data_IF_067324050232
#
_entry.id   IF_067324050232
#
_cell.length_a   1.000
_cell.length_b   1.000
_cell.length_c   1.000
_cell.angle_alpha   90.00
_cell.angle_beta   90.00
_cell.angle_gamma   90.00
#
_symmetry.space_group_name_H-M   'P 1'
#
loop_
_entity.id
_entity.type
_entity.pdbx_description
1 polymer ?
#
# COMPACT_ATOMS: atom_id res chain seq x y z
N UNK A 1 33.45 -32.12 23.94
CA UNK A 1 31.96 -31.57 23.95
C UNK A 1 31.47 -30.34 23.33
N UNK A 2 31.32 -30.04 22.40
CA UNK A 2 31.15 -28.75 21.48
C UNK A 2 29.94 -27.63 21.59
N UNK A 3 30.20 -26.58 22.28
CA UNK A 3 29.36 -25.66 22.62
C UNK A 3 29.16 -24.75 21.08
N UNK A 4 28.39 -24.93 20.01
CA UNK A 4 28.36 -24.10 18.99
C UNK A 4 27.14 -22.88 19.68
N UNK A 5 28.09 -21.81 19.61
CA UNK A 5 27.27 -20.49 19.60
C UNK A 5 26.37 -19.90 17.87
N UNK A 6 25.18 -19.55 18.43
CA UNK A 6 24.66 -19.22 17.36
C UNK A 6 25.47 -18.15 16.55
N UNK A 7 26.15 -18.30 15.50
CA UNK A 7 26.79 -17.73 14.14
C UNK A 7 25.52 -16.93 14.04
N UNK A 8 25.96 -15.65 13.96
CA UNK A 8 25.49 -14.38 13.32
C UNK A 8 25.30 -14.45 11.50
N UNK A 9 24.19 -14.40 11.16
CA UNK A 9 24.12 -14.62 9.88
C UNK A 9 25.16 -13.79 8.87
N UNK A 10 25.95 -14.47 7.91
CA UNK A 10 26.59 -14.05 7.34
C UNK A 10 26.53 -12.61 6.74
N UNK A 11 25.14 -12.52 6.31
CA UNK A 11 24.59 -11.58 5.43
C UNK A 11 24.21 -10.23 6.32
N UNK A 12 24.20 -10.19 7.40
CA UNK A 12 24.10 -9.09 8.69
C UNK A 12 25.74 -8.59 9.03
N UNK A 13 26.70 -9.82 8.93
CA UNK A 13 27.99 -9.16 9.57
C UNK A 13 28.58 -8.66 8.23
N UNK A 14 27.91 -8.54 7.02
CA UNK A 14 28.47 -8.48 5.51
C UNK A 14 27.93 -7.02 5.01
N UNK A 15 26.42 -6.50 5.38
CA UNK A 15 26.21 -5.99 5.12
C UNK A 15 25.81 -6.24 3.89
N UNK A 16 25.33 -7.17 3.39
CA UNK A 16 24.62 -7.27 2.00
C UNK A 16 23.64 -7.02 1.83
N UNK A 17 23.10 -7.03 2.73
CA UNK A 17 21.42 -6.86 2.94
C UNK A 17 21.13 -5.67 3.72
N UNK A 18 20.60 -4.38 2.56
CA UNK A 18 20.14 -3.36 3.46
C UNK A 18 18.32 -3.28 2.96
N UNK A 19 17.97 -3.28 3.66
CA UNK A 19 16.49 -3.65 3.31
C UNK A 19 15.44 -2.19 3.63
N UNK A 20 15.27 -1.57 2.54
CA UNK A 20 14.07 0.05 2.56
C UNK A 20 12.72 -0.63 2.18
N UNK A 21 11.84 0.41 3.12
CA UNK A 21 10.52 0.30 2.78
C UNK A 21 9.56 1.22 2.94
N UNK A 22 8.95 1.68 1.94
CA UNK A 22 7.98 3.14 2.13
C UNK A 22 6.42 2.27 2.18
N UNK A 23 5.92 3.11 2.91
CA UNK A 23 4.10 2.49 2.91
C UNK A 23 3.37 3.65 3.12
N UNK A 24 1.59 3.45 3.00
CA UNK A 24 1.30 4.48 2.72
C UNK A 24 0.08 4.01 2.63
N UNK A 25 -1.42 4.66 3.25
CA UNK A 25 -2.94 4.34 3.05
C UNK A 25 -3.39 5.50 2.23
N UNK A 26 -4.02 5.49 1.52
CA UNK A 26 -4.36 5.71 0.05
C UNK A 26 -5.77 6.04 -0.11
N UNK A 27 -6.95 7.17 -0.47
CA UNK A 27 -8.24 6.86 -0.47
C UNK A 27 -8.72 5.99 -1.79
N UNK A 28 -9.11 5.64 -2.08
CA UNK A 28 -10.15 4.57 -3.16
C UNK A 28 -11.24 3.75 -3.08
N UNK A 29 -11.60 3.38 -4.34
CA UNK A 29 -12.66 2.47 -4.61
C UNK A 29 -12.29 1.62 -6.08
N UNK A 30 -13.07 0.64 -5.73
CA UNK A 30 -13.61 -0.46 -6.56
C UNK A 30 -13.98 0.01 -8.18
N UNK A 31 -13.78 -0.39 -9.49
CA UNK A 31 -14.20 0.38 -10.53
C UNK A 31 -14.17 -1.00 -11.73
N UNK A 32 -15.47 -2.05 -11.30
CA UNK A 32 -15.05 -3.23 -12.00
C UNK A 32 -14.12 -3.84 -11.24
N UNK A 33 -13.14 -5.01 -12.09
CA UNK A 33 -12.37 -5.41 -11.53
C UNK A 33 -10.34 -4.28 -11.74
N UNK A 34 -10.54 -3.08 -11.82
CA UNK A 34 -10.11 -2.23 -11.17
C UNK A 34 -10.00 -1.83 -9.52
N UNK A 35 -8.89 -1.14 -9.31
CA UNK A 35 -8.57 -0.38 -7.96
C UNK A 35 -8.28 1.08 -8.19
N UNK A 36 -8.97 2.23 -8.16
CA UNK A 36 -9.05 3.39 -8.32
C UNK A 36 -8.28 4.06 -7.19
N UNK A 37 -6.99 4.55 -7.65
CA UNK A 37 -6.47 5.06 -5.97
C UNK A 37 -6.44 7.05 -6.65
N UNK A 38 -7.12 7.49 -5.29
CA UNK A 38 -6.85 8.65 -5.44
C UNK A 38 -6.19 9.88 -4.90
N UNK A 39 -5.51 11.10 -4.78
CA UNK A 39 -4.98 12.05 -4.31
C UNK A 39 -5.63 12.15 -3.08
N UNK A 40 -4.66 12.02 -1.50
CA UNK A 40 -5.22 11.98 -0.30
C UNK A 40 -5.31 13.53 0.09
N UNK A 41 -5.01 14.31 -0.70
CA UNK A 41 -4.57 15.71 -0.31
C UNK A 41 -5.93 16.37 0.11
N UNK A 42 -7.11 16.19 -1.08
CA UNK A 42 -8.09 16.87 -0.79
C UNK A 42 -8.98 16.58 0.39
N UNK A 43 -8.93 14.81 0.44
CA UNK A 43 -9.34 14.52 1.84
C UNK A 43 -8.88 14.65 3.15
N UNK A 44 -7.65 15.25 3.34
CA UNK A 44 -6.44 15.09 4.01
C UNK A 44 -7.39 16.81 4.56
N UNK A 45 -7.23 17.31 3.71
CA UNK A 45 -7.73 19.06 3.85
C UNK A 45 -9.51 19.18 4.19
N UNK A 46 -10.16 18.34 3.82
CA UNK A 46 -11.67 17.96 4.28
C UNK A 46 -11.76 17.63 5.67
N UNK A 47 -10.88 16.57 5.78
CA UNK A 47 -10.72 16.40 7.21
C UNK A 47 -10.40 16.77 8.53
N UNK A 48 -9.47 17.87 7.80
CA UNK A 48 -9.07 19.01 8.74
C UNK A 48 -9.87 20.14 9.29
N UNK A 49 -10.73 20.40 8.51
CA UNK A 49 -11.58 21.46 8.01
C UNK A 49 -12.35 21.46 9.30
N UNK A 50 -12.84 19.87 10.23
CA UNK A 50 -13.78 20.10 10.70
C UNK A 50 -13.83 20.83 12.29
N UNK A 51 -13.95 22.62 11.71
CA UNK A 51 -14.35 23.70 13.48
C UNK A 51 -14.77 22.65 14.60
N UNK A 52 -14.33 22.55 15.75
CA UNK A 52 -14.49 22.10 16.84
C UNK A 52 -15.45 22.23 17.56
N UNK A 53 -17.14 22.61 16.97
CA UNK A 53 -18.17 22.75 17.42
C UNK A 53 -18.45 21.37 17.36
N UNK A 54 -18.76 20.20 18.48
CA UNK A 54 -19.12 19.25 18.43
C UNK A 54 -20.52 18.92 18.16
N UNK A 55 -21.33 19.73 17.15
CA UNK A 55 -22.23 19.15 16.54
C UNK A 55 -21.98 18.57 14.91
N UNK A 56 -21.21 17.24 15.14
CA UNK A 56 -20.11 16.55 14.27
C UNK A 56 -21.56 16.17 13.26
N UNK A 57 -22.05 16.27 12.31
CA UNK A 57 -22.60 16.48 11.04
C UNK A 57 -21.33 15.50 9.91
N UNK A 58 -21.34 14.17 10.31
CA UNK A 58 -20.81 13.01 10.54
C UNK A 58 -19.47 13.55 9.26
N UNK A 59 -18.75 13.00 9.32
CA UNK A 59 -17.33 12.65 8.74
C UNK A 59 -17.41 11.59 7.26
N UNK A 60 -18.34 11.29 6.97
CA UNK A 60 -18.70 10.50 6.15
C UNK A 60 -19.40 11.21 5.00
N UNK A 61 -20.11 12.19 5.56
CA UNK A 61 -20.82 13.16 4.28
C UNK A 61 -19.72 13.91 3.53
N UNK A 62 -18.39 14.62 4.84
CA UNK A 62 -17.82 15.35 4.17
C UNK A 62 -16.70 14.73 3.38
N UNK A 63 -16.56 13.24 3.23
CA UNK A 63 -15.76 12.57 2.89
C UNK A 63 -16.58 12.13 0.81
N UNK A 64 -17.77 12.16 1.15
CA UNK A 64 -18.59 11.69 -0.28
C UNK A 64 -18.29 12.61 -1.20
N UNK A 65 -18.46 14.14 -0.73
CA UNK A 65 -18.26 15.61 -1.95
C UNK A 65 -16.79 16.15 -1.69
N UNK A 66 -15.96 15.24 -1.34
CA UNK A 66 -14.72 15.88 -1.48
C UNK A 66 -14.18 15.74 -2.89
N UNK A 67 -13.34 16.38 -3.83
CA UNK A 67 -12.90 15.98 -5.55
C UNK A 67 -12.10 15.06 -5.33
N UNK A 68 -12.34 14.04 -6.17
CA UNK A 68 -11.22 12.53 -6.49
C UNK A 68 -10.85 12.91 -7.49
N UNK A 69 -9.40 13.21 -7.82
CA UNK A 69 -8.47 13.01 -8.12
C UNK A 69 -7.87 12.03 -8.85
N UNK A 70 -7.76 10.80 -9.53
CA UNK A 70 -7.33 9.83 -9.89
C UNK A 70 -5.98 10.17 -10.09
N UNK A 71 -4.97 9.24 -9.20
CA UNK A 71 -3.29 9.32 -9.77
C UNK A 71 -2.73 8.07 -9.80
N UNK A 72 -3.88 7.14 -9.65
CA UNK A 72 -3.10 5.55 -10.26
C UNK A 72 -4.38 4.82 -10.43
N UNK A 73 -4.58 3.80 -11.29
CA UNK A 73 -5.33 2.23 -11.36
C UNK A 73 -4.49 1.16 -11.55
N UNK A 74 -5.14 0.01 -10.77
CA UNK A 74 -4.68 -0.98 -10.47
C UNK A 74 -5.59 -2.06 -10.95
N UNK A 75 -5.34 -3.01 -12.24
CA UNK A 75 -6.29 -4.16 -12.85
C UNK A 75 -5.66 -5.09 -12.29
N UNK A 76 -7.03 -5.83 -11.83
CA UNK A 76 -6.56 -7.33 -10.92
C UNK A 76 -7.12 -8.21 -11.83
N UNK A 77 -6.65 -9.38 -11.95
CA UNK A 77 -7.53 -10.59 -13.01
C UNK A 77 -8.35 -11.34 -12.16
N UNK A 78 -9.45 -11.60 -12.53
CA UNK A 78 -10.85 -12.24 -12.13
C UNK A 78 -10.16 -13.71 -11.99
N UNK A 79 -10.50 -14.36 -11.12
CA UNK A 79 -10.28 -16.04 -10.80
C UNK A 79 -11.19 -17.03 -12.33
N UNK A 80 -10.92 -17.03 -12.91
CA UNK A 80 -11.52 -17.91 -14.08
C UNK A 80 -12.54 -19.00 -13.99
N UNK A 81 -12.52 -19.48 -12.67
CA UNK A 81 -13.47 -20.43 -12.13
C UNK A 81 -13.53 -20.29 -10.34
N UNK A 82 -14.06 -21.08 -9.92
CA UNK A 82 -14.41 -21.21 -8.37
C UNK A 82 -15.56 -19.76 -8.21
N UNK A 83 -15.49 -19.10 -7.59
CA UNK A 83 -15.83 -17.98 -6.89
C UNK A 83 -16.24 -16.42 -7.78
N UNK A 84 -14.98 -16.54 -8.39
CA UNK A 84 -15.15 -15.70 -9.68
C UNK A 84 -14.31 -14.56 -9.02
N UNK A 85 -13.64 -14.40 -8.19
CA UNK A 85 -13.56 -13.41 -7.47
C UNK A 85 -12.37 -12.60 -7.81
N UNK A 86 -12.22 -10.97 -7.59
CA UNK A 86 -11.42 -10.45 -8.02
C UNK A 86 -10.99 -9.57 -6.75
N UNK A 87 -9.49 -8.91 -7.11
CA UNK A 87 -9.38 -8.04 -5.68
C UNK A 87 -9.95 -6.79 -5.46
N UNK A 88 -10.46 -6.22 -6.20
CA UNK A 88 -11.37 -5.17 -6.38
C UNK A 88 -12.49 -5.11 -5.55
N UNK A 89 -13.34 -6.42 -6.02
CA UNK A 89 -14.28 -6.85 -4.79
C UNK A 89 -14.39 -6.62 -3.60
N UNK A 90 -13.34 -6.61 -2.95
CA UNK A 90 -13.11 -6.16 -1.99
C UNK A 90 -12.86 -4.69 -0.77
N UNK A 91 -13.21 -3.84 -1.96
CA UNK A 91 -12.83 -2.63 -1.58
C UNK A 91 -14.61 -2.05 -1.98
N UNK A 92 -15.27 -0.89 -1.70
CA UNK A 92 -16.16 0.23 -1.84
C UNK A 92 -16.06 0.18 -3.30
N UNK A 93 -17.14 0.06 -3.88
CA UNK A 93 -17.49 0.50 -5.48
C UNK A 93 -18.15 2.17 -5.14
N UNK A 94 -17.16 2.16 -6.73
CA UNK A 94 -17.20 3.91 -7.20
C UNK A 94 -18.71 4.45 -6.69
N UNK A 95 -19.87 4.09 -6.99
CA UNK A 95 -20.94 4.24 -6.65
C UNK A 95 -21.73 4.19 -5.23
N UNK A 96 -20.61 3.96 -4.72
CA UNK A 96 -21.05 3.24 -3.11
C UNK A 96 -21.56 4.43 -2.48
N UNK A 97 -20.94 6.14 -2.84
CA UNK A 97 -20.82 6.99 -1.91
C UNK A 97 -20.21 7.00 -0.30
N UNK A 98 -19.35 5.61 -0.53
CA UNK A 98 -18.37 5.31 -0.01
C UNK A 98 -16.74 5.43 -0.32
N UNK A 99 -15.38 6.15 0.50
CA UNK A 99 -14.51 5.75 -0.07
C UNK A 99 -13.99 5.36 0.72
N UNK A 100 -13.05 4.34 0.28
CA UNK A 100 -12.28 2.90 0.79
C UNK A 100 -10.99 3.30 1.16
N UNK A 101 -9.98 2.24 2.25
CA UNK A 101 -8.62 2.81 2.38
C UNK A 101 -7.93 1.40 1.74
N UNK A 102 -7.00 1.83 1.12
CA UNK A 102 -6.09 1.19 0.62
C UNK A 102 -5.05 1.43 0.83
N UNK A 103 -4.54 0.48 1.58
CA UNK A 103 -3.20 0.21 2.09
C UNK A 103 -1.90 -0.60 1.15
N UNK A 104 -0.67 0.70 0.75
CA UNK A 104 0.36 0.24 -0.14
C UNK A 104 1.45 0.02 0.65
N UNK A 105 2.49 -0.70 -0.03
CA UNK A 105 3.53 -1.06 0.87
C UNK A 105 4.67 -1.29 -0.53
N UNK A 106 6.03 -0.97 -0.25
CA UNK A 106 7.32 -1.15 -1.45
C UNK A 106 8.56 -1.53 -0.44
N UNK A 107 8.83 -2.76 -1.08
CA UNK A 107 10.31 -2.96 -0.22
C UNK A 107 10.81 -3.57 -1.13
N UNK A 108 12.30 -3.38 -0.48
CA UNK A 108 13.53 -4.01 -1.58
C UNK A 108 14.61 -4.13 -0.65
N UNK A 109 15.51 -4.97 -1.19
CA UNK A 109 16.79 -5.47 0.34
C UNK A 109 17.49 -4.64 -0.47
N UNK A 110 17.81 -3.46 -0.98
CA UNK A 110 18.62 -2.38 -0.92
C UNK A 110 19.93 -2.84 -2.36
N UNK A 111 20.57 -1.88 -3.01
CA UNK A 111 21.43 -2.11 -4.21
C UNK A 111 22.45 -3.05 -3.74
N UNK A 112 22.85 -3.32 -2.51
CA UNK A 112 24.21 -3.59 -1.68
C UNK A 112 24.06 -5.35 -2.46
N UNK A 113 23.10 -5.40 -2.32
CA UNK A 113 22.61 -7.15 -2.64
C UNK A 113 23.16 -7.65 -3.83
N UNK A 114 22.54 -6.57 -5.05
CA UNK A 114 23.07 -6.71 -6.46
C UNK A 114 24.66 -6.91 -6.46
N UNK A 115 25.42 -5.59 -5.73
CA UNK A 115 26.71 -5.57 -5.32
C UNK A 115 27.58 -6.51 -5.09
N UNK A 116 26.92 -7.33 -4.49
CA UNK A 116 27.57 -8.53 -3.84
C UNK A 116 27.30 -9.50 -4.90
N UNK A 117 26.62 -9.98 -5.14
CA UNK A 117 26.40 -11.09 -6.66
C UNK A 117 26.76 -10.50 -7.43
N UNK A 118 27.18 -9.34 -8.03
CA UNK A 118 28.07 -9.54 -9.09
C UNK A 118 29.70 -9.45 -8.71
N UNK A 119 29.94 -9.24 -7.42
CA UNK A 119 31.35 -9.41 -7.08
C UNK A 119 31.80 -10.84 -6.80
N UNK A 120 30.83 -11.76 -6.68
CA UNK A 120 31.03 -13.01 -6.44
C UNK A 120 30.75 -14.22 -8.03
N UNK A 121 30.40 -13.52 -9.14
CA UNK A 121 30.37 -13.93 -10.61
C UNK A 121 31.56 -13.69 -10.99
N UNK A 122 32.07 -12.03 -10.74
CA UNK A 122 33.61 -12.17 -11.42
C UNK A 122 34.70 -12.44 -10.50
N UNK A 123 34.67 -13.49 -9.73
CA UNK A 123 35.53 -13.87 -9.07
C UNK A 123 35.82 -15.92 -9.18
#
# INVERSE_FOLDING_TARGET
MLRHGVGAKPALREKTLKPQAVYGFFPGNSDGDDLVIYDPEPFQKALSSTNGNGNDVGTRYIVSDTERVEIARFSFPRQPYGEYLCISDYFAPVDSGVIDAVSLQVVTVGQAASEHFDRLQGA
#
